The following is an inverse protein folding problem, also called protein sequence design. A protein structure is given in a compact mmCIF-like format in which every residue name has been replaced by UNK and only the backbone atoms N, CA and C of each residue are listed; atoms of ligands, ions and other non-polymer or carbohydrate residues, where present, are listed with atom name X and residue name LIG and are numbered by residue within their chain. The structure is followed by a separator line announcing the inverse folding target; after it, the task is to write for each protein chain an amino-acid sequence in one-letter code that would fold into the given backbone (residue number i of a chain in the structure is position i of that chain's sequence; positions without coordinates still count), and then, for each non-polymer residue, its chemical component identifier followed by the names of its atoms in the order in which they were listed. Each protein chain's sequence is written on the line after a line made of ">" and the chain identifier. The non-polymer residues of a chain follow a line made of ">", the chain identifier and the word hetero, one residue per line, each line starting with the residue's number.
data_IF_149390679702
#
_entry.id   IF_149390679702
#
_cell.length_a   1.000
_cell.length_b   1.000
_cell.length_c   1.000
_cell.angle_alpha   90.00
_cell.angle_beta   90.00
_cell.angle_gamma   90.00
#
_symmetry.space_group_name_H-M   'P 1'
#
loop_
_entity.id
_entity.type
_entity.pdbx_description
1 polymer ?
#
# COMPACT_ATOMS: atom_id res chain seq x y z
N UNK A 1 35.55 0.57 -25.06
CA UNK A 1 34.92 2.06 -23.96
C UNK A 1 33.30 1.15 -24.03
N UNK A 2 33.63 1.04 -22.70
CA UNK A 2 32.32 0.20 -21.85
C UNK A 2 31.31 1.33 -21.53
N UNK A 3 30.20 1.53 -22.28
CA UNK A 3 29.65 2.32 -22.07
C UNK A 3 28.88 1.55 -20.80
N UNK A 4 29.11 1.77 -19.40
CA UNK A 4 28.35 1.46 -18.50
C UNK A 4 27.05 2.42 -18.42
N UNK A 5 26.45 1.55 -18.37
CA UNK A 5 24.62 2.92 -18.13
C UNK A 5 25.03 3.36 -16.70
N UNK A 6 25.05 4.57 -16.40
CA UNK A 6 25.64 4.51 -15.07
C UNK A 6 24.47 5.22 -14.89
N UNK A 7 23.64 4.45 -14.18
CA UNK A 7 21.92 4.45 -14.31
C UNK A 7 22.19 5.23 -12.61
N UNK A 8 21.61 6.54 -12.65
CA UNK A 8 21.09 7.45 -11.59
C UNK A 8 21.48 7.67 -10.38
N UNK A 9 22.57 6.73 -9.93
CA UNK A 9 22.90 7.04 -8.42
C UNK A 9 24.71 7.06 -8.76
N UNK A 10 24.72 8.53 -7.41
CA UNK A 10 25.94 8.54 -7.31
C UNK A 10 26.93 7.05 -6.90
N UNK A 11 28.27 7.53 -7.01
CA UNK A 11 29.06 6.30 -6.30
C UNK A 11 29.19 5.92 -4.66
N UNK A 12 28.19 5.47 -4.32
CA UNK A 12 28.06 5.29 -2.91
C UNK A 12 29.74 4.63 -2.35
N UNK A 13 30.42 5.08 -1.53
CA UNK A 13 31.51 4.65 -0.65
C UNK A 13 31.20 3.40 0.05
N UNK A 14 30.19 3.11 0.27
CA UNK A 14 29.96 2.17 1.29
C UNK A 14 28.11 1.70 1.14
N UNK A 15 27.89 0.29 1.61
CA UNK A 15 26.76 0.12 1.60
C UNK A 15 25.24 0.71 2.15
N UNK A 16 25.87 1.31 3.52
CA UNK A 16 25.55 2.38 4.39
C UNK A 16 24.79 3.45 3.45
N UNK A 17 25.86 4.32 2.73
CA UNK A 17 25.40 5.20 1.73
C UNK A 17 24.64 4.87 0.71
N UNK A 18 24.64 3.74 -0.07
CA UNK A 18 24.42 3.03 -1.26
C UNK A 18 22.70 2.61 -0.30
N UNK A 19 22.34 2.55 0.70
CA UNK A 19 20.91 1.99 1.25
C UNK A 19 20.06 3.60 1.39
N UNK A 20 20.98 4.62 2.17
CA UNK A 20 20.44 5.87 2.44
C UNK A 20 20.10 6.83 1.10
N UNK A 21 21.30 6.49 -0.14
CA UNK A 21 20.76 6.91 -1.34
C UNK A 21 19.52 6.14 -1.98
N UNK A 22 19.42 4.88 -1.74
CA UNK A 22 18.13 4.44 -2.44
C UNK A 22 16.43 5.13 -1.50
N UNK A 23 17.01 5.06 0.07
CA UNK A 23 16.06 5.42 0.51
C UNK A 23 15.31 6.59 0.36
N UNK A 24 16.33 7.98 0.42
CA UNK A 24 16.05 9.45 -0.10
C UNK A 24 15.76 9.30 -1.61
N UNK A 25 16.19 8.44 -2.88
CA UNK A 25 15.60 9.05 -4.31
C UNK A 25 14.45 7.98 -4.46
N UNK A 26 14.07 7.10 -3.37
CA UNK A 26 12.51 6.36 -3.81
C UNK A 26 11.79 6.41 -2.32
N UNK A 27 11.75 7.46 -1.84
CA UNK A 27 10.80 7.80 -0.69
C UNK A 27 9.60 8.58 -1.54
N UNK A 28 8.91 7.27 -1.05
CA UNK A 28 7.33 7.79 -1.22
C UNK A 28 7.09 8.54 -0.55
N UNK A 29 6.28 9.98 -0.74
CA UNK A 29 5.71 10.49 -0.30
C UNK A 29 4.49 10.40 0.76
N UNK A 30 4.37 9.98 2.19
CA UNK A 30 4.07 9.83 2.98
C UNK A 30 1.97 10.13 2.38
N UNK A 31 1.93 11.33 1.95
CA UNK A 31 0.39 11.73 1.18
C UNK A 31 0.47 10.70 -0.26
N UNK A 32 1.43 10.37 -0.95
CA UNK A 32 1.05 9.51 -2.02
C UNK A 32 0.85 8.10 -1.70
N UNK A 33 1.95 7.47 -0.90
CA UNK A 33 1.31 6.39 -0.02
C UNK A 33 -0.61 6.48 0.55
N UNK A 34 -0.63 7.51 1.45
CA UNK A 34 -1.73 8.08 2.02
C UNK A 34 -3.16 7.43 0.89
N UNK A 35 -2.54 8.15 -0.18
CA UNK A 35 -3.74 8.01 -1.73
C UNK A 35 -3.69 6.69 -1.98
N UNK A 36 -3.05 6.15 -2.25
CA UNK A 36 -2.60 5.06 -2.38
C UNK A 36 -3.53 3.79 -2.05
N UNK A 37 -3.38 3.79 -0.80
CA UNK A 37 -3.70 3.19 0.40
C UNK A 37 -5.40 3.69 0.59
N UNK A 38 -5.68 4.35 0.19
CA UNK A 38 -6.92 5.24 0.45
C UNK A 38 -7.79 4.60 -0.55
N UNK A 39 -7.45 4.86 -2.06
CA UNK A 39 -7.61 4.36 -3.46
C UNK A 39 -8.14 2.67 -3.56
N UNK A 40 -6.95 1.89 -2.60
CA UNK A 40 -7.18 0.36 -2.80
C UNK A 40 -8.42 0.18 -1.52
N UNK A 41 -8.40 1.14 -0.67
CA UNK A 41 -9.37 0.81 0.27
C UNK A 41 -10.49 0.88 -0.41
N UNK A 42 -11.05 2.31 -0.69
CA UNK A 42 -12.24 2.00 -1.57
C UNK A 42 -12.71 1.39 -2.97
N UNK A 43 -11.42 1.07 -3.39
CA UNK A 43 -11.87 0.05 -4.94
C UNK A 43 -11.59 -1.23 -4.68
N UNK A 44 -11.13 -1.80 -3.69
CA UNK A 44 -11.19 -3.22 -3.32
C UNK A 44 -12.74 -4.30 -3.19
N UNK A 45 -12.69 -5.26 -3.72
CA UNK A 45 -13.51 -6.15 -4.11
C UNK A 45 -12.80 -7.55 -3.94
N UNK A 46 -14.01 -8.16 -3.51
CA UNK A 46 -14.24 -9.74 -2.90
C UNK A 46 -13.73 -10.41 -4.43
N UNK A 47 -13.20 -11.13 -5.20
CA UNK A 47 -12.46 -11.68 -6.26
C UNK A 47 -13.79 -13.30 -6.41
N UNK A 48 -13.89 -13.62 -5.32
CA UNK A 48 -14.41 -14.93 -5.22
C UNK A 48 -13.50 -15.83 -4.68
N UNK A 49 -12.12 -15.63 -4.85
CA UNK A 49 -11.15 -16.28 -4.75
C UNK A 49 -10.93 -16.70 -3.46
N UNK A 50 -10.09 -17.53 -2.52
CA UNK A 50 -10.02 -17.84 -1.25
C UNK A 50 -11.16 -17.78 -0.20
N UNK A 51 -11.04 -16.98 1.12
CA UNK A 51 -12.41 -16.85 2.05
C UNK A 51 -12.99 -15.95 2.28
N UNK A 52 -14.00 -15.44 2.52
CA UNK A 52 -14.16 -13.72 2.60
C UNK A 52 -13.58 -13.59 4.09
N UNK A 53 -13.13 -14.49 5.04
CA UNK A 53 -12.12 -13.97 6.44
C UNK A 53 -11.03 -13.50 5.64
N UNK A 54 -10.29 -14.15 4.71
CA UNK A 54 -8.80 -13.71 4.19
C UNK A 54 -9.00 -12.31 3.42
N UNK A 55 -10.09 -12.56 2.42
CA UNK A 55 -10.69 -11.11 2.64
C UNK A 55 -10.46 -9.66 3.64
N UNK A 56 -11.59 -10.00 4.50
CA UNK A 56 -11.74 -9.18 5.77
C UNK A 56 -9.90 -8.30 6.08
N UNK A 57 -9.37 -9.74 6.22
CA UNK A 57 -7.81 -9.47 6.91
C UNK A 57 -7.13 -8.44 6.01
N UNK A 58 -7.25 -8.87 4.31
CA UNK A 58 -7.08 -7.69 3.79
C UNK A 58 -7.86 -6.12 3.92
N UNK A 59 -8.84 -5.98 3.96
CA UNK A 59 -9.48 -4.80 4.19
C UNK A 59 -8.97 -4.30 5.43
N UNK A 60 -8.77 -4.83 6.24
CA UNK A 60 -8.00 -4.58 7.97
C UNK A 60 -6.55 -4.16 7.58
N UNK A 61 -5.96 -4.82 7.11
CA UNK A 61 -4.23 -4.73 6.97
C UNK A 61 -4.23 -3.06 6.41
N UNK A 62 -5.09 -2.54 4.98
CA UNK A 62 -4.85 -1.64 4.62
C UNK A 62 -5.39 -0.37 5.66
N UNK A 63 -6.21 -0.89 6.09
CA UNK A 63 -6.95 0.13 7.35
C UNK A 63 -6.19 0.54 8.46
N UNK A 64 -5.15 -0.52 8.84
CA UNK A 64 -3.87 -0.73 9.66
C UNK A 64 -2.55 0.10 9.13
N UNK A 65 -2.53 0.15 7.60
CA UNK A 65 -1.33 1.02 7.08
C UNK A 65 -1.51 2.49 6.90
N UNK A 66 -2.88 2.60 6.86
CA UNK A 66 -3.56 3.85 6.90
C UNK A 66 -3.45 4.84 8.33
N UNK A 67 -3.99 3.79 9.20
CA UNK A 67 -3.80 4.29 10.85
C UNK A 67 -2.32 4.44 11.18
N UNK A 68 -1.15 4.00 10.59
CA UNK A 68 0.12 4.25 10.94
C UNK A 68 0.60 5.36 10.59
N UNK A 69 -0.07 5.82 9.34
CA UNK A 69 -0.11 7.00 8.70
C UNK A 69 -0.76 8.56 9.31
N UNK A 70 -0.87 7.91 10.66
CA UNK A 70 -2.23 8.89 10.98
C UNK A 70 -3.72 9.08 10.79
N UNK A 71 -3.96 8.65 9.31
CA UNK A 71 -4.85 8.38 8.79
C UNK A 71 -6.08 7.21 9.55
N UNK A 72 -6.51 7.38 10.70
CA UNK A 72 -7.74 6.48 10.98
C UNK A 72 -8.41 6.63 10.40
N UNK A 73 -9.09 5.17 10.25
CA UNK A 73 -10.40 4.79 9.46
C UNK A 73 -11.29 4.22 10.46
N UNK A 74 -12.71 4.81 10.40
CA UNK A 74 -13.79 4.51 11.50
C UNK A 74 -14.13 2.93 11.29
N UNK A 75 -14.19 2.27 12.17
CA UNK A 75 -15.15 1.13 11.98
C UNK A 75 -16.41 0.94 11.14
N UNK A 76 -17.25 2.04 11.16
CA UNK A 76 -18.38 1.88 10.32
C UNK A 76 -17.97 2.26 8.92
N UNK A 77 -17.05 2.70 9.01
CA UNK A 77 -16.53 2.43 7.34
C UNK A 77 -15.83 1.24 7.14
N UNK A 78 -15.48 0.83 8.01
CA UNK A 78 -14.74 -1.08 7.61
C UNK A 78 -15.96 -1.51 7.01
N UNK A 79 -16.74 -1.57 7.79
CA UNK A 79 -18.21 -2.50 7.54
C UNK A 79 -18.69 -2.34 6.66
N UNK A 80 -18.88 -0.93 5.88
CA UNK A 80 -19.42 -0.21 5.07
C UNK A 80 -18.65 -0.60 3.78
N UNK A 81 -16.89 -0.67 3.47
CA UNK A 81 -16.04 -1.20 2.91
C UNK A 81 -16.41 -2.54 2.15
N UNK A 82 -16.78 -3.59 3.35
CA UNK A 82 -16.90 -4.86 3.58
C UNK A 82 -18.09 -5.27 2.71
N UNK A 83 -19.17 -4.70 3.27
CA UNK A 83 -20.41 -4.81 2.85
C UNK A 83 -20.41 -4.49 1.57
N UNK A 84 -20.06 -3.86 0.88
CA UNK A 84 -20.55 -2.62 -0.59
C UNK A 84 -19.25 -3.88 -1.46
N UNK A 85 -18.63 -4.39 -0.98
CA UNK A 85 -17.65 -5.21 -1.85
C UNK A 85 -17.72 -6.28 -2.26
N UNK A 86 -18.52 -6.96 -1.43
CA UNK A 86 -18.40 -8.61 -1.62
C UNK A 86 -20.28 -8.38 -2.75
N UNK A 87 -19.87 -9.49 -3.29
CA UNK A 87 -21.04 -9.76 -4.62
C UNK A 87 -22.39 -10.48 -3.69
N UNK A 88 -23.42 -9.97 -4.55
CA UNK A 88 -24.94 -9.83 -4.57
C UNK A 88 -25.20 -11.58 -3.48
N UNK A 89 -24.31 -12.84 -3.97
CA UNK A 89 -24.41 -13.84 -3.01
C UNK A 89 -24.38 -13.65 -1.64
N UNK A 90 -23.69 -12.66 -1.16
CA UNK A 90 -23.29 -12.47 0.30
C UNK A 90 -24.12 -11.61 0.92
N UNK A 91 -24.93 -10.99 0.02
CA UNK A 91 -25.70 -9.86 0.46
C UNK A 91 -26.81 -10.31 0.90
#
# INVERSE_FOLDING_TARGET
>A
MTNVVRGGFSVAINAKEFMESIEEKYEESEKIETCNLRNSLTTIRYDGEGSVCEYILRVIDIAGKLKNLEVPISETFHVHVIMNSLPDSYT
#
